data_IF_070726102838
#
_entry.id   IF_070726102838
#
_cell.length_a   1.000
_cell.length_b   1.000
_cell.length_c   1.000
_cell.angle_alpha   90.00
_cell.angle_beta   90.00
_cell.angle_gamma   90.00
#
_symmetry.space_group_name_H-M   'P 1'
#
loop_
_entity.id
_entity.type
_entity.pdbx_description
1 polymer ?
#
# COMPACT_ATOMS: atom_id res chain seq x y z
N UNK A 1 2.96 -11.79 20.84
CA UNK A 1 1.89 -12.58 20.22
C UNK A 1 0.50 -13.37 20.67
N UNK A 2 -0.69 -13.03 20.15
CA UNK A 2 -1.85 -13.53 20.52
C UNK A 2 -2.14 -14.68 19.97
N UNK A 3 -1.59 -15.86 20.34
CA UNK A 3 -1.89 -17.32 20.18
C UNK A 3 -3.27 -17.47 20.47
N UNK A 4 -3.53 -17.12 21.14
CA UNK A 4 -5.21 -17.01 21.79
C UNK A 4 -6.41 -17.04 20.55
N UNK A 5 -5.97 -15.88 20.09
CA UNK A 5 -6.70 -15.73 18.91
C UNK A 5 -6.59 -16.24 17.75
N UNK A 6 -5.30 -16.97 17.31
CA UNK A 6 -4.86 -17.57 16.21
C UNK A 6 -5.47 -19.05 16.73
N UNK A 7 -5.48 -19.20 17.63
CA UNK A 7 -6.09 -20.78 17.71
C UNK A 7 -7.37 -21.02 17.74
N UNK A 8 -7.88 -19.87 18.29
CA UNK A 8 -9.55 -19.62 18.09
C UNK A 8 -10.16 -19.36 16.53
N UNK A 9 -9.49 -18.47 15.89
CA UNK A 9 -9.85 -18.94 14.44
C UNK A 9 -9.64 -19.95 13.88
N UNK A 10 -8.21 -20.43 13.92
CA UNK A 10 -7.97 -21.87 13.47
C UNK A 10 -9.17 -23.20 13.55
N UNK A 11 -9.87 -22.84 14.88
CA UNK A 11 -10.77 -23.69 15.56
C UNK A 11 -12.52 -23.30 14.42
N UNK A 12 -12.45 -22.02 14.22
CA UNK A 12 -13.92 -21.61 13.20
C UNK A 12 -13.23 -21.97 12.23
N UNK A 13 -12.22 -21.99 11.39
CA UNK A 13 -11.90 -22.51 10.11
C UNK A 13 -12.49 -23.84 9.92
N UNK A 14 -11.80 -24.82 10.85
CA UNK A 14 -11.46 -26.41 10.68
C UNK A 14 -13.27 -26.88 11.11
N UNK A 15 -14.17 -26.15 11.77
CA UNK A 15 -15.15 -26.58 11.93
C UNK A 15 -16.22 -26.14 11.15
N UNK A 16 -15.81 -24.89 9.91
CA UNK A 16 -16.61 -24.48 8.72
C UNK A 16 -16.80 -25.65 7.71
N UNK A 17 -17.85 -26.21 7.59
CA UNK A 17 -19.11 -26.99 6.18
C UNK A 17 -17.98 -26.79 4.99
N UNK A 18 -18.02 -27.75 3.93
CA UNK A 18 -17.50 -27.49 2.42
C UNK A 18 -18.13 -26.46 1.64
N UNK A 19 -19.60 -26.27 2.23
CA UNK A 19 -20.03 -24.92 1.17
C UNK A 19 -19.99 -23.52 1.77
N UNK A 20 -19.53 -23.88 3.01
CA UNK A 20 -18.94 -22.74 4.03
C UNK A 20 -17.67 -22.39 3.70
N UNK A 21 -16.61 -23.54 3.40
CA UNK A 21 -15.15 -22.86 2.84
C UNK A 21 -15.29 -22.21 1.17
N UNK A 22 -16.07 -22.98 0.77
CA UNK A 22 -16.05 -22.50 -0.56
C UNK A 22 -16.57 -21.39 -0.86
N UNK A 23 -17.43 -20.52 0.01
CA UNK A 23 -17.57 -19.17 0.13
C UNK A 23 -17.28 -18.39 0.46
N UNK A 24 -16.18 -18.98 1.93
CA UNK A 24 -15.07 -17.78 2.45
C UNK A 24 -13.77 -17.63 0.88
N UNK A 25 -13.24 -19.09 0.45
CA UNK A 25 -12.67 -18.93 -0.48
C UNK A 25 -12.79 -17.90 -1.64
N UNK A 26 -14.10 -18.01 -1.85
CA UNK A 26 -14.40 -16.98 -2.88
C UNK A 26 -14.79 -15.82 -2.46
N UNK A 27 -15.67 -15.28 -1.17
CA UNK A 27 -14.92 -14.12 -0.66
C UNK A 27 -13.79 -13.36 -0.11
N UNK A 28 -12.90 -14.41 0.07
CA UNK A 28 -11.21 -14.37 -0.09
C UNK A 28 -10.35 -13.39 -1.51
N UNK A 29 -10.81 -14.50 -2.20
CA UNK A 29 -10.38 -14.13 -3.73
C UNK A 29 -11.22 -12.89 -3.79
N UNK A 30 -11.86 -12.53 -4.06
CA UNK A 30 -12.53 -10.87 -4.01
C UNK A 30 -12.02 -10.29 -3.32
N UNK A 31 -12.03 -10.25 -2.04
CA UNK A 31 -11.24 -9.52 -1.54
C UNK A 31 -9.30 -9.08 -1.91
N UNK A 32 -9.01 -9.68 -1.76
CA UNK A 32 -7.76 -10.42 -2.43
C UNK A 32 -7.13 -9.09 -3.49
N UNK A 33 -8.60 -10.14 -4.64
CA UNK A 33 -8.49 -9.28 -6.01
C UNK A 33 -8.76 -7.77 -5.49
N UNK A 34 -9.86 -7.42 -4.67
CA UNK A 34 -9.77 -5.79 -4.37
C UNK A 34 -8.70 -4.74 -3.90
N UNK A 35 -7.99 -5.90 -3.20
CA UNK A 35 -7.18 -5.35 -2.11
C UNK A 35 -5.30 -5.36 -2.79
N UNK A 36 -5.60 -6.03 -3.83
CA UNK A 36 -4.23 -6.27 -4.65
C UNK A 36 -3.93 -5.51 -6.07
N UNK A 37 -5.37 -5.03 -6.57
CA UNK A 37 -5.89 -4.21 -7.36
C UNK A 37 -6.09 -2.86 -6.99
N UNK A 38 -4.79 -2.14 -6.98
CA UNK A 38 -4.16 -0.90 -7.73
C UNK A 38 -2.87 -1.04 -6.89
N UNK A 39 -2.46 -2.01 -7.57
CA UNK A 39 -1.10 -1.71 -8.32
C UNK A 39 -1.08 -0.94 -9.54
N UNK A 40 -1.40 0.31 -9.72
CA UNK A 40 -1.31 1.07 -11.21
C UNK A 40 0.45 1.10 -11.19
N UNK A 41 0.51 0.78 -12.02
CA UNK A 41 1.77 1.23 -12.75
C UNK A 41 2.18 2.37 -11.90
N UNK A 42 3.72 2.81 -11.50
CA UNK A 42 3.69 3.89 -10.69
C UNK A 42 3.98 4.78 -11.72
N UNK A 43 4.11 5.09 -12.91
CA UNK A 43 4.02 5.79 -14.56
C UNK A 43 2.28 6.25 -14.55
N UNK A 44 1.63 5.48 -14.23
CA UNK A 44 0.29 5.82 -14.80
C UNK A 44 -0.21 6.56 -13.31
N UNK A 45 0.77 7.06 -12.54
CA UNK A 45 -0.26 7.71 -11.29
C UNK A 45 0.49 9.17 -11.28
N UNK A 46 -0.77 10.07 -11.53
CA UNK A 46 -0.48 11.62 -11.76
C UNK A 46 0.84 12.13 -11.51
N UNK A 47 1.02 11.88 -9.82
CA UNK A 47 2.15 12.60 -9.73
C UNK A 47 3.73 12.28 -9.54
N UNK A 48 3.52 10.87 -10.47
CA UNK A 48 4.86 10.90 -11.15
C UNK A 48 5.26 11.63 -12.54
N UNK A 49 6.28 11.98 -12.95
CA UNK A 49 6.69 13.39 -13.50
C UNK A 49 6.40 14.27 -12.84
N UNK A 50 5.77 14.71 -12.10
CA UNK A 50 5.38 15.83 -11.72
C UNK A 50 6.55 16.87 -11.54
N UNK A 51 7.80 16.81 -11.31
CA UNK A 51 8.93 17.25 -11.41
C UNK A 51 9.93 16.52 -12.46
N UNK A 52 9.57 17.10 -13.41
CA UNK A 52 10.24 16.52 -14.93
C UNK A 52 11.08 17.59 -15.23
N UNK A 53 9.79 18.24 -15.44
CA UNK A 53 10.63 19.64 -16.15
C UNK A 53 10.38 20.73 -15.42
N UNK A 54 11.14 20.30 -14.26
CA UNK A 54 12.03 21.36 -13.26
C UNK A 54 13.33 21.30 -13.35
N UNK A 55 13.96 22.01 -14.07
CA UNK A 55 15.24 22.16 -14.00
C UNK A 55 16.32 22.25 -12.90
N UNK A 56 15.42 23.41 -11.85
CA UNK A 56 16.03 23.25 -10.67
C UNK A 56 15.62 22.42 -9.66
N UNK A 57 15.18 21.09 -9.61
CA UNK A 57 14.93 20.29 -9.00
C UNK A 57 16.18 19.06 -9.68
N UNK A 58 16.56 19.31 -11.26
CA UNK A 58 17.98 18.55 -11.74
C UNK A 58 18.89 17.42 -10.15
N UNK A 59 19.39 18.91 -9.68
CA UNK A 59 19.70 18.32 -8.09
C UNK A 59 18.98 18.46 -7.17
N UNK A 60 17.76 17.80 -6.66
CA UNK A 60 16.72 17.78 -5.81
C UNK A 60 17.58 17.89 -4.22
N UNK A 61 19.31 17.65 -4.17
CA UNK A 61 19.80 17.84 -2.86
C UNK A 61 19.96 19.24 -2.64
N UNK A 62 20.75 20.03 -3.49
CA UNK A 62 20.90 21.47 -3.49
C UNK A 62 19.19 22.14 -3.28
N UNK A 63 18.63 21.82 -4.09
CA UNK A 63 17.15 22.68 -4.26
C UNK A 63 16.49 22.04 -2.57
N UNK A 64 16.42 21.61 -2.16
CA UNK A 64 16.46 21.23 -0.20
C UNK A 64 17.05 22.12 0.51
N UNK A 65 19.00 22.32 0.01
CA UNK A 65 19.17 22.56 1.26
C UNK A 65 19.11 24.28 0.87
N UNK A 66 18.88 24.81 -0.54
CA UNK A 66 18.74 25.99 -0.52
C UNK A 66 17.31 26.84 -0.02
N UNK A 67 16.21 25.98 -0.37
CA UNK A 67 15.18 26.24 0.33
C UNK A 67 15.07 26.35 2.35
N UNK A 68 15.88 25.00 2.63
CA UNK A 68 15.97 25.39 4.06
C UNK A 68 16.72 26.66 4.50
N UNK A 69 17.38 26.72 3.50
CA UNK A 69 18.28 28.22 4.35
C UNK A 69 17.64 29.62 4.01
N UNK A 70 17.00 29.55 2.82
CA UNK A 70 15.68 30.80 2.76
C UNK A 70 14.70 30.96 3.55
N UNK A 71 14.17 29.39 4.33
CA UNK A 71 12.94 29.63 5.07
C UNK A 71 13.01 29.74 6.18
N UNK A 72 14.05 29.05 6.76
CA UNK A 72 14.10 27.77 7.92
C UNK A 72 15.22 28.83 8.48
N UNK A 73 16.20 29.26 7.92
CA UNK A 73 17.12 30.15 9.18
C UNK A 73 16.84 32.10 9.37
N UNK A 74 16.08 32.02 9.12
CA UNK A 74 15.55 33.13 10.09
C UNK A 74 15.00 33.42 11.26
#
# INVERSE_FOLDING_TARGET
>A
MNTKLIDSLVQIISSLTTEERINLEQKLQVKTISTEIKLSNPQDEPFVGMWKDREDMEDSSQWVRQVRQQEWTS
#
